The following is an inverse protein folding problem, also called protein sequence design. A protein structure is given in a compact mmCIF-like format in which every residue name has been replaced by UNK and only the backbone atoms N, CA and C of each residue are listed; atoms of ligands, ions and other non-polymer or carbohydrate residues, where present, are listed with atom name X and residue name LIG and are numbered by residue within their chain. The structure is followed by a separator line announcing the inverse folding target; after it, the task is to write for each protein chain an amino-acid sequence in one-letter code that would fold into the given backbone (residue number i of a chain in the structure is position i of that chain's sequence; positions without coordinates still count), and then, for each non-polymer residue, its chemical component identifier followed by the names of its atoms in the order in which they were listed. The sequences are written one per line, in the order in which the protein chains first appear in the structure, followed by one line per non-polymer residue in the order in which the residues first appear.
data_IF_097461287623
#
_entry.id   IF_097461287623
#
_cell.length_a   1.000
_cell.length_b   1.000
_cell.length_c   1.000
_cell.angle_alpha   90.00
_cell.angle_beta   90.00
_cell.angle_gamma   90.00
#
_symmetry.space_group_name_H-M   'P 1'
#
loop_
_entity.id
_entity.type
_entity.pdbx_description
1 polymer ?
#
# COMPACT_ATOMS: atom_id res chain seq x y z
N UNK A 1 -25.20 53.81 35.60
CA UNK A 1 -23.50 53.06 36.36
C UNK A 1 -24.37 51.61 34.88
N UNK A 2 -23.56 51.39 34.09
CA UNK A 2 -23.77 50.15 32.93
C UNK A 2 -22.05 49.93 32.61
N UNK A 3 -21.16 49.28 33.04
CA UNK A 3 -20.10 49.12 32.38
C UNK A 3 -20.48 47.85 31.31
N UNK A 4 -20.22 48.21 30.13
CA UNK A 4 -19.84 47.54 29.09
C UNK A 4 -18.65 46.34 28.88
N UNK A 5 -18.65 44.79 29.59
CA UNK A 5 -17.64 44.42 29.78
C UNK A 5 -17.23 43.81 28.18
N UNK A 6 -16.54 44.67 27.63
CA UNK A 6 -15.77 43.73 26.21
C UNK A 6 -15.08 42.27 26.72
N UNK A 7 -15.45 41.49 25.93
CA UNK A 7 -14.37 40.13 26.34
C UNK A 7 -14.06 39.78 25.04
N UNK A 8 -12.76 40.15 24.96
CA UNK A 8 -11.88 40.17 24.15
C UNK A 8 -11.33 38.49 24.06
N UNK A 9 -12.06 37.45 22.90
CA UNK A 9 -11.69 36.64 22.97
C UNK A 9 -10.36 35.92 21.99
N UNK A 10 -9.06 36.05 23.00
CA UNK A 10 -7.90 35.51 22.47
C UNK A 10 -7.96 34.71 22.05
N UNK A 11 -7.95 33.92 21.10
CA UNK A 11 -7.89 32.68 20.24
C UNK A 11 -6.25 32.37 20.46
N UNK A 12 -5.86 31.65 21.68
CA UNK A 12 -4.71 31.10 21.75
C UNK A 12 -4.41 29.75 20.67
N UNK A 13 -4.15 29.28 19.82
CA UNK A 13 -3.65 28.61 18.96
C UNK A 13 -2.64 28.00 19.57
N UNK A 14 -2.94 27.21 20.61
CA UNK A 14 -2.03 26.39 21.42
C UNK A 14 -1.89 25.61 20.32
N UNK A 15 -0.86 25.03 19.83
CA UNK A 15 0.26 24.40 18.86
C UNK A 15 0.34 22.95 20.04
N UNK A 16 -0.47 21.97 19.69
CA UNK A 16 -0.73 20.66 20.75
C UNK A 16 0.64 20.25 20.08
N UNK A 17 1.59 20.18 21.03
CA UNK A 17 3.00 19.23 21.10
C UNK A 17 2.07 17.79 21.05
N UNK A 18 1.82 16.69 19.74
CA UNK A 18 1.56 15.48 20.13
C UNK A 18 2.73 15.00 20.96
N UNK A 19 2.27 14.43 22.36
CA UNK A 19 2.91 13.84 23.28
C UNK A 19 3.05 12.37 22.60
N UNK A 20 4.34 12.26 22.15
CA UNK A 20 4.49 10.20 22.07
C UNK A 20 4.41 9.33 23.44
N UNK A 21 3.19 8.33 23.18
CA UNK A 21 2.74 7.39 24.00
C UNK A 21 3.96 6.40 23.69
N UNK A 22 4.93 7.00 24.71
CA UNK A 22 6.18 5.35 24.45
C UNK A 22 5.58 4.40 25.54
N UNK A 23 4.66 3.30 24.87
CA UNK A 23 4.42 1.88 25.51
C UNK A 23 5.44 1.34 24.78
N UNK A 24 6.56 0.89 25.51
CA UNK A 24 8.19 -0.18 24.96
C UNK A 24 8.68 0.86 23.90
N UNK A 25 9.87 -0.02 23.79
CA UNK A 25 11.03 0.23 22.77
C UNK A 25 10.23 0.89 21.11
N UNK A 26 8.71 0.81 21.09
CA UNK A 26 8.01 1.07 20.09
C UNK A 26 7.84 2.71 19.94
N UNK A 27 8.00 3.39 19.29
CA UNK A 27 7.90 4.66 18.61
C UNK A 27 6.79 4.64 17.47
N UNK A 28 5.61 5.35 17.80
CA UNK A 28 4.38 5.39 17.14
C UNK A 28 3.94 6.71 16.97
N UNK A 29 4.37 6.82 15.41
CA UNK A 29 4.47 8.61 14.75
C UNK A 29 3.42 8.49 13.95
N UNK A 30 2.09 9.60 14.15
CA UNK A 30 0.77 9.74 13.51
C UNK A 30 1.23 9.93 12.02
N UNK A 31 0.52 9.59 11.53
CA UNK A 31 0.46 9.90 9.97
C UNK A 31 -1.06 11.07 9.59
N UNK A 32 0.13 11.83 8.26
CA UNK A 32 -1.05 12.53 7.94
C UNK A 32 -1.10 12.37 6.67
N UNK A 33 -2.29 12.00 5.91
CA UNK A 33 -2.79 11.52 4.33
C UNK A 33 -2.44 12.73 3.52
N UNK A 34 -1.94 12.95 2.15
CA UNK A 34 -1.78 13.76 1.10
C UNK A 34 -1.44 12.83 0.00
N UNK A 35 -2.38 13.69 -0.93
CA UNK A 35 -2.47 13.66 -1.98
C UNK A 35 -1.71 13.60 -3.21
N UNK A 36 -1.59 12.53 -4.09
CA UNK A 36 -0.33 12.52 -4.90
C UNK A 36 0.87 11.34 -5.10
N UNK A 37 1.82 10.85 -5.76
CA UNK A 37 2.93 10.57 -5.25
C UNK A 37 3.25 11.05 -4.42
N UNK A 38 3.66 12.12 -3.91
CA UNK A 38 4.53 12.62 -3.49
C UNK A 38 6.34 12.44 -3.84
N UNK A 39 7.04 12.04 -2.74
CA UNK A 39 8.48 11.71 -3.02
C UNK A 39 8.59 10.30 -3.94
N UNK A 40 7.33 9.75 -4.16
CA UNK A 40 8.01 8.29 -4.55
C UNK A 40 7.92 8.10 -5.90
N UNK A 41 8.19 7.08 -6.99
CA UNK A 41 7.69 6.90 -8.39
C UNK A 41 6.44 6.26 -8.11
N UNK A 42 5.51 6.42 -9.42
CA UNK A 42 4.21 6.43 -9.08
C UNK A 42 3.93 4.70 -9.70
N UNK A 43 2.96 4.19 -9.13
CA UNK A 43 2.86 2.24 -9.62
C UNK A 43 1.37 2.36 -9.40
N UNK A 44 0.99 0.86 -10.33
CA UNK A 44 -0.09 0.73 -10.91
C UNK A 44 -0.51 -0.87 -9.95
N UNK A 45 -1.66 -1.10 -9.44
CA UNK A 45 -2.39 -2.52 -9.65
C UNK A 45 -2.92 -2.58 -10.82
N UNK A 46 -3.76 -3.86 -11.32
CA UNK A 46 -4.11 -4.11 -12.26
C UNK A 46 -5.45 -4.47 -11.61
N UNK A 47 -6.90 -3.81 -12.35
CA UNK A 47 -8.28 -4.27 -12.16
C UNK A 47 -8.32 -5.60 -12.70
N UNK A 48 -8.40 -6.62 -12.02
CA UNK A 48 -8.80 -8.21 -11.85
C UNK A 48 -11.07 -7.74 -12.58
N UNK A 49 -10.73 -8.55 -13.50
CA UNK A 49 -11.89 -8.48 -14.43
C UNK A 49 -13.05 -9.49 -13.56
N UNK A 50 -13.89 -9.49 -13.31
CA UNK A 50 -14.91 -10.51 -12.99
C UNK A 50 -15.30 -11.13 -13.64
N UNK A 51 -15.24 -12.27 -14.03
CA UNK A 51 -15.81 -13.71 -14.79
C UNK A 51 -16.20 -14.95 -14.19
N UNK A 52 -17.33 -14.92 -14.66
CA UNK A 52 -18.55 -15.65 -14.26
C UNK A 52 -18.01 -17.32 -14.37
N UNK A 53 -17.13 -17.82 -15.17
CA UNK A 53 -16.76 -18.82 -15.54
C UNK A 53 -15.26 -19.48 -15.30
N UNK A 54 -14.49 -18.05 -14.11
CA UNK A 54 -13.19 -18.66 -13.80
C UNK A 54 -13.19 -19.86 -12.72
N UNK A 55 -12.02 -20.31 -12.51
CA UNK A 55 -11.74 -21.36 -11.66
C UNK A 55 -11.01 -20.57 -10.34
N UNK A 56 -9.94 -19.92 -10.66
CA UNK A 56 -9.31 -18.65 -9.99
C UNK A 56 -10.54 -18.70 -8.03
N UNK A 57 -9.73 -18.71 -7.21
CA UNK A 57 -9.82 -19.06 -5.64
C UNK A 57 -10.81 -18.03 -5.28
N UNK A 58 -10.75 -16.34 -6.34
CA UNK A 58 -11.07 -15.42 -6.02
C UNK A 58 -12.44 -15.00 -6.64
N UNK A 59 -12.89 -16.14 -7.26
CA UNK A 59 -14.17 -15.75 -8.18
C UNK A 59 -15.90 -15.95 -7.43
N UNK A 60 -15.86 -16.18 -6.13
CA UNK A 60 -16.60 -16.72 -5.18
C UNK A 60 -16.55 -14.70 -4.43
N UNK A 61 -15.43 -13.80 -4.51
CA UNK A 61 -15.64 -12.79 -4.15
C UNK A 61 -15.97 -11.80 -5.02
N UNK A 62 -16.64 -12.13 -5.96
CA UNK A 62 -16.92 -10.95 -7.23
C UNK A 62 -18.00 -10.62 -6.83
N UNK A 63 -18.50 -9.21 -7.08
CA UNK A 63 -19.60 -8.60 -6.17
C UNK A 63 -20.56 -8.06 -7.92
N UNK A 64 -21.62 -8.67 -8.11
CA UNK A 64 -22.22 -8.32 -8.82
C UNK A 64 -22.38 -6.72 -8.84
N UNK A 65 -22.14 -5.89 -10.06
CA UNK A 65 -22.80 -4.73 -10.72
C UNK A 65 -24.12 -4.60 -11.69
N UNK A 66 -24.99 -3.61 -11.50
CA UNK A 66 -25.79 -3.37 -12.21
C UNK A 66 -25.72 -1.92 -12.98
N UNK A 67 -26.46 -1.62 -13.46
CA UNK A 67 -26.50 0.05 -14.02
C UNK A 67 -25.86 0.44 -15.60
N UNK A 68 -25.15 -1.01 -15.68
CA UNK A 68 -24.36 -0.94 -17.48
C UNK A 68 -24.67 -0.28 -18.14
N UNK A 69 -24.30 0.58 -19.15
CA UNK A 69 -24.27 1.52 -19.73
C UNK A 69 -24.73 1.39 -21.33
N UNK A 70 -26.57 1.34 -21.63
CA UNK A 70 -27.34 0.16 -22.29
C UNK A 70 -26.32 0.46 -23.91
N UNK A 71 -25.24 1.02 -24.33
CA UNK A 71 -24.75 1.57 -25.45
C UNK A 71 -23.83 0.25 -25.58
N UNK A 72 -23.12 -0.29 -24.14
CA UNK A 72 -21.95 -0.87 -24.47
C UNK A 72 -22.33 -2.49 -24.87
N UNK A 73 -22.27 -3.02 -25.88
CA UNK A 73 -22.83 -4.67 -26.39
C UNK A 73 -21.32 -5.79 -25.41
N UNK A 74 -19.76 -5.22 -25.82
CA UNK A 74 -19.18 -5.63 -25.13
C UNK A 74 -18.13 -4.92 -23.73
N UNK A 75 -18.30 -5.34 -22.60
CA UNK A 75 -17.70 -4.52 -21.69
C UNK A 75 -17.13 -5.68 -20.48
N UNK A 76 -16.06 -5.15 -20.01
CA UNK A 76 -15.86 -6.15 -18.99
C UNK A 76 -16.26 -4.99 -17.20
N UNK A 77 -15.92 -5.72 -16.22
CA UNK A 77 -16.20 -5.19 -14.94
C UNK A 77 -15.28 -5.46 -14.32
N UNK A 78 -14.70 -5.18 -12.95
CA UNK A 78 -14.43 -5.46 -11.74
C UNK A 78 -14.01 -4.47 -10.76
N UNK A 79 -13.74 -4.98 -9.69
CA UNK A 79 -13.45 -4.69 -8.44
C UNK A 79 -11.55 -4.19 -8.04
N UNK A 80 -11.68 -2.93 -7.51
CA UNK A 80 -10.18 -2.87 -7.25
C UNK A 80 -10.29 -2.52 -5.45
N UNK A 81 -9.40 -3.24 -4.45
CA UNK A 81 -9.88 -2.95 -3.46
C UNK A 81 -8.55 -1.99 -2.86
N UNK A 82 -9.48 -1.53 -1.99
CA UNK A 82 -8.89 -0.54 -0.87
C UNK A 82 -8.08 -0.74 0.31
N UNK A 83 -8.34 -1.70 0.92
CA UNK A 83 -8.17 -3.12 1.82
C UNK A 83 -7.91 -3.97 1.67
N UNK A 84 -6.96 -4.80 0.96
CA UNK A 84 -6.86 -6.13 0.33
C UNK A 84 -7.11 -7.18 1.84
N UNK A 85 -6.60 -6.55 2.90
CA UNK A 85 -6.39 -7.49 4.38
C UNK A 85 -8.06 -7.48 4.43
N UNK A 86 -8.82 -6.48 5.14
CA UNK A 86 -10.41 -6.39 5.02
C UNK A 86 -10.93 -7.18 4.20
N UNK A 87 -10.53 -7.09 2.96
CA UNK A 87 -11.29 -7.77 1.73
C UNK A 87 -11.32 -9.04 2.18
N UNK A 88 -9.61 -9.50 2.09
CA UNK A 88 -9.59 -11.25 2.33
C UNK A 88 -10.53 -11.66 3.59
N UNK A 89 -10.22 -10.82 4.43
CA UNK A 89 -10.31 -11.74 5.87
C UNK A 89 -12.33 -11.40 5.80
N UNK A 90 -12.93 -10.35 5.40
CA UNK A 90 -14.37 -10.34 5.67
C UNK A 90 -14.97 -11.90 4.80
N UNK A 91 -14.30 -11.79 3.08
CA UNK A 91 -15.08 -13.15 2.38
C UNK A 91 -14.28 -14.35 2.61
N UNK A 92 -13.33 -14.32 3.85
CA UNK A 92 -13.46 -15.53 4.34
C UNK A 92 -14.34 -16.03 5.68
N UNK A 93 -14.96 -14.73 6.15
CA UNK A 93 -15.57 -15.20 7.09
C UNK A 93 -16.83 -15.28 6.46
N UNK A 94 -17.23 -14.75 5.46
CA UNK A 94 -18.37 -14.95 4.25
C UNK A 94 -18.80 -16.25 4.48
N UNK A 95 -17.38 -17.33 4.37
CA UNK A 95 -17.22 -18.26 3.73
C UNK A 95 -17.23 -18.56 1.98
N UNK A 96 -16.83 -17.35 1.51
CA UNK A 96 -16.30 -17.05 -0.08
C UNK A 96 -15.14 -17.85 -0.51
N UNK A 97 -13.81 -18.01 0.60
CA UNK A 97 -12.93 -18.19 0.67
C UNK A 97 -12.62 -19.33 1.57
N UNK A 98 -12.14 -20.73 0.86
CA UNK A 98 -11.71 -21.96 1.27
C UNK A 98 -10.59 -21.70 2.87
N UNK A 99 -10.52 -22.62 3.91
CA UNK A 99 -9.75 -22.61 5.24
C UNK A 99 -8.22 -23.21 4.67
N UNK A 100 -8.27 -23.34 3.42
CA UNK A 100 -6.70 -23.50 2.92
C UNK A 100 -6.13 -22.50 2.44
N UNK A 101 -6.82 -22.02 1.37
CA UNK A 101 -6.67 -20.71 0.49
C UNK A 101 -6.85 -19.35 1.72
N UNK A 102 -7.46 -19.51 2.97
CA UNK A 102 -6.89 -18.26 3.74
C UNK A 102 -5.62 -18.35 4.14
N UNK A 103 -5.44 -19.43 4.92
CA UNK A 103 -4.12 -19.94 5.04
C UNK A 103 -3.14 -19.69 4.43
N UNK A 104 -2.86 -19.99 3.33
CA UNK A 104 -1.36 -20.22 2.31
C UNK A 104 -1.63 -18.42 2.20
N UNK A 105 -2.85 -17.97 1.85
CA UNK A 105 -2.90 -15.87 1.74
C UNK A 105 -1.98 -15.76 3.01
N UNK A 106 -2.52 -15.81 4.40
CA UNK A 106 -1.72 -15.43 5.51
C UNK A 106 0.17 -15.84 5.35
N UNK A 107 0.28 -17.11 4.86
CA UNK A 107 1.60 -17.40 5.10
C UNK A 107 2.33 -16.76 3.52
N UNK A 108 1.99 -16.52 2.40
CA UNK A 108 2.67 -15.65 1.44
C UNK A 108 2.65 -14.51 2.11
N UNK A 109 1.78 -13.58 2.59
CA UNK A 109 1.65 -12.42 3.09
C UNK A 109 2.31 -12.11 4.36
N UNK A 110 2.66 -12.87 5.08
CA UNK A 110 3.33 -13.05 6.22
C UNK A 110 2.14 -12.11 7.30
N UNK A 111 1.07 -12.37 7.47
CA UNK A 111 0.17 -11.31 7.97
C UNK A 111 -0.48 -12.30 8.79
N UNK A 112 -0.97 -11.83 10.44
CA UNK A 112 -1.59 -12.75 11.28
C UNK A 112 -2.64 -11.85 10.95
N UNK A 113 -4.49 -12.19 11.10
CA UNK A 113 -5.25 -11.22 10.81
C UNK A 113 -5.00 -11.18 12.73
N UNK A 114 -5.75 -9.56 13.21
CA UNK A 114 -6.02 -9.06 14.17
C UNK A 114 -7.35 -9.09 14.16
N UNK A 115 -8.63 -10.02 14.62
CA UNK A 115 -9.62 -9.95 14.61
C UNK A 115 -10.24 -8.02 15.48
N UNK A 116 -10.05 -7.71 16.30
CA UNK A 116 -10.45 -6.28 16.58
C UNK A 116 -9.59 -5.50 15.56
N UNK A 117 -9.05 -5.72 14.74
CA UNK A 117 -8.81 -3.85 13.84
C UNK A 117 -9.39 -5.09 12.53
N UNK A 118 -10.39 -5.34 12.29
CA UNK A 118 -11.17 -6.23 10.77
C UNK A 118 -12.97 -6.27 11.42
N UNK A 119 -13.03 -6.12 10.45
CA UNK A 119 -14.60 -5.97 10.50
C UNK A 119 -15.09 -7.78 10.04
N UNK A 120 -15.59 -8.81 10.58
CA UNK A 120 -16.29 -9.88 9.78
C UNK A 120 -17.48 -9.32 9.26
N UNK A 121 -18.26 -8.29 9.68
CA UNK A 121 -19.62 -8.28 8.71
C UNK A 121 -18.77 -7.07 7.41
N UNK A 122 -19.49 -7.38 6.22
CA UNK A 122 -18.72 -6.91 5.08
C UNK A 122 -18.20 -5.25 5.57
N UNK A 123 -17.64 -5.04 4.67
CA UNK A 123 -17.78 -3.43 4.38
C UNK A 123 -17.51 -2.89 2.91
N UNK A 124 -17.11 -1.96 2.24
CA UNK A 124 -16.96 -0.98 1.06
C UNK A 124 -15.50 -0.81 0.47
N UNK A 125 -15.03 -1.72 1.05
CA UNK A 125 -13.56 -1.99 1.31
C UNK A 125 -12.71 -2.09 0.06
N UNK A 126 -13.58 -1.63 -1.10
CA UNK A 126 -13.42 -2.05 -2.85
C UNK A 126 -14.38 -0.57 -3.66
N UNK A 127 -13.78 -0.65 -4.87
CA UNK A 127 -14.80 0.48 -5.53
C UNK A 127 -14.38 -0.18 -6.99
N UNK A 128 -15.71 -0.66 -7.69
CA UNK A 128 -15.91 -1.29 -9.10
C UNK A 128 -15.69 -0.29 -10.11
N UNK A 129 -15.57 -0.63 -11.06
CA UNK A 129 -15.15 0.22 -12.54
C UNK A 129 -15.57 -1.26 -13.76
N UNK A 130 -15.87 -0.40 -14.84
CA UNK A 130 -16.56 -1.08 -15.95
C UNK A 130 -15.87 -0.04 -17.11
N UNK A 131 -15.51 -1.24 -18.03
CA UNK A 131 -14.55 -0.64 -19.09
C UNK A 131 -15.58 -1.28 -20.42
N UNK A 132 -15.73 -0.58 -21.78
CA UNK A 132 -16.22 -1.01 -22.89
C UNK A 132 -14.39 -1.76 -23.69
N UNK A 133 -15.19 -2.69 -24.73
CA UNK A 133 -14.40 -3.00 -25.71
C UNK A 133 -15.10 -2.72 -26.80
N UNK A 134 -14.44 -2.15 -27.64
CA UNK A 134 -15.12 -1.72 -28.87
C UNK A 134 -15.06 -3.04 -30.06
N UNK A 135 -15.87 -3.00 -30.99
CA UNK A 135 -16.13 -4.31 -32.15
C UNK A 135 -14.56 -4.71 -33.16
N UNK A 136 -13.44 -3.65 -32.74
CA UNK A 136 -11.71 -3.76 -33.03
C UNK A 136 -11.26 -3.83 -32.18
N UNK A 137 -11.97 -4.39 -30.74
CA UNK A 137 -10.87 -4.37 -29.80
C UNK A 137 -10.35 -3.50 -28.89
N UNK A 138 -10.54 -2.26 -29.40
CA UNK A 138 -9.85 -0.72 -28.48
C UNK A 138 -10.87 -0.68 -27.64
N UNK A 139 -10.03 0.27 -25.87
CA UNK A 139 -10.70 0.58 -24.93
C UNK A 139 -10.43 1.33 -25.06
N UNK A 140 -11.81 2.51 -24.77
CA UNK A 140 -12.02 3.64 -24.31
C UNK A 140 -13.02 4.59 -23.08
N UNK A 141 -13.73 4.20 -23.56
CA UNK A 141 -14.61 4.34 -22.05
C UNK A 141 -14.87 3.89 -21.04
N UNK A 142 -15.03 4.67 -19.64
CA UNK A 142 -14.63 3.54 -18.53
C UNK A 142 -15.94 4.14 -17.76
N UNK A 143 -16.19 3.41 -16.79
CA UNK A 143 -17.28 4.13 -15.38
C UNK A 143 -16.38 3.46 -14.69
N UNK A 144 -16.51 4.67 -13.02
CA UNK A 144 -16.00 4.26 -11.93
C UNK A 144 -17.83 4.10 -11.34
N UNK A 145 -18.07 3.69 -9.82
CA UNK A 145 -19.13 3.49 -9.25
C UNK A 145 -18.52 4.34 -8.01
N UNK A 146 -19.07 5.78 -8.06
CA UNK A 146 -17.92 6.26 -7.48
C UNK A 146 -18.75 6.59 -5.81
N UNK A 147 -20.15 6.53 -5.87
CA UNK A 147 -20.76 6.28 -4.58
C UNK A 147 -20.65 4.96 -4.12
N UNK A 148 -20.31 3.72 -4.79
CA UNK A 148 -20.01 2.44 -4.41
C UNK A 148 -21.40 2.14 -4.02
N UNK A 149 -22.38 2.07 -4.94
CA UNK A 149 -23.63 1.20 -4.27
C UNK A 149 -24.07 0.11 -5.42
N UNK A 150 -22.90 -0.49 -6.30
CA UNK A 150 -22.61 -1.16 -6.95
C UNK A 150 -23.94 -0.82 -8.37
N UNK A 151 -24.06 0.16 -8.90
CA UNK A 151 -25.37 0.57 -9.98
C UNK A 151 -24.72 1.68 -10.01
N UNK A 152 -23.80 1.29 -11.74
CA UNK A 152 -23.64 2.55 -12.66
C UNK A 152 -24.50 3.32 -13.33
N UNK A 153 -26.00 3.34 -12.73
CA UNK A 153 -26.77 4.05 -13.54
C UNK A 153 -26.72 5.37 -13.19
N UNK A 154 -26.04 5.89 -12.21
CA UNK A 154 -25.92 7.45 -11.67
C UNK A 154 -24.43 7.80 -11.84
N UNK A 155 -23.21 7.07 -12.45
CA UNK A 155 -22.40 7.32 -12.93
C UNK A 155 -21.82 7.93 -13.83
N UNK A 156 -20.95 8.35 -14.04
CA UNK A 156 -20.38 9.47 -15.64
C UNK A 156 -19.01 8.31 -16.22
N UNK A 157 -19.69 8.01 -17.41
CA UNK A 157 -18.31 7.65 -18.35
C UNK A 157 -17.47 8.86 -18.50
N UNK A 158 -16.33 7.77 -18.46
CA UNK A 158 -15.44 9.07 -18.82
C UNK A 158 -13.94 8.19 -19.72
N UNK A 159 -13.25 9.26 -21.04
CA UNK A 159 -12.22 8.34 -21.46
C UNK A 159 -10.81 8.05 -20.47
N UNK A 160 -10.67 7.20 -19.91
CA UNK A 160 -9.31 6.58 -19.77
C UNK A 160 -7.97 6.86 -20.58
N UNK A 161 -6.77 7.58 -19.60
CA UNK A 161 -5.62 7.92 -20.38
C UNK A 161 -4.73 6.70 -20.86
N UNK A 162 -4.26 6.64 -21.67
CA UNK A 162 -3.56 5.56 -22.43
C UNK A 162 -2.16 5.36 -21.13
N UNK A 163 -2.01 4.06 -20.82
CA UNK A 163 -0.70 3.81 -19.51
C UNK A 163 0.43 4.56 -19.81
N UNK A 164 1.24 4.47 -21.04
CA UNK A 164 2.26 4.80 -21.77
C UNK A 164 2.25 6.61 -21.88
N UNK A 165 1.12 7.20 -21.97
CA UNK A 165 0.98 8.84 -21.77
C UNK A 165 0.38 9.13 -20.55
N UNK A 166 0.84 8.18 -19.50
CA UNK A 166 0.70 8.94 -18.07
C UNK A 166 1.38 10.01 -17.86
N UNK A 167 1.42 11.32 -17.18
CA UNK A 167 2.09 12.06 -16.59
C UNK A 167 2.03 12.08 -15.49
N UNK A 168 2.95 11.13 -14.32
CA UNK A 168 3.52 10.45 -13.20
C UNK A 168 4.04 11.61 -12.24
N UNK A 169 4.06 13.06 -13.36
CA UNK A 169 4.39 13.93 -12.51
C UNK A 169 3.04 14.92 -11.51
N UNK A 170 1.80 14.51 -12.32
CA UNK A 170 0.42 15.41 -11.63
C UNK A 170 -0.13 14.34 -11.97
N UNK A 171 -0.51 13.01 -10.95
CA UNK A 171 -1.75 12.09 -11.55
C UNK A 171 -2.95 12.44 -11.38
N UNK A 172 -3.11 13.48 -10.20
CA UNK A 172 -4.53 13.98 -9.91
C UNK A 172 -5.21 14.66 -11.08
N UNK A 173 -4.43 15.21 -12.32
CA UNK A 173 -4.97 15.42 -13.54
C UNK A 173 -5.85 14.22 -13.99
N UNK A 174 -5.64 13.16 -13.55
CA UNK A 174 -6.48 12.22 -14.27
C UNK A 174 -7.32 11.69 -13.32
N UNK A 175 -7.74 11.95 -11.89
CA UNK A 175 -7.99 11.44 -10.67
C UNK A 175 -9.29 11.58 -11.00
N UNK A 176 -10.51 10.55 -10.71
CA UNK A 176 -11.29 10.12 -10.34
C UNK A 176 -11.69 10.24 -8.77
N UNK A 177 -12.69 10.41 -8.31
CA UNK A 177 -12.84 10.47 -6.62
C UNK A 177 -14.23 9.06 -6.55
N UNK A 178 -13.65 8.26 -5.60
CA UNK A 178 -14.77 7.20 -4.85
C UNK A 178 -15.00 7.20 -3.57
N UNK A 179 -16.07 7.27 -2.93
CA UNK A 179 -16.14 6.25 -1.58
C UNK A 179 -16.01 5.34 -1.64
N UNK A 180 -15.31 5.05 0.15
CA UNK A 180 -15.27 3.41 0.34
C UNK A 180 -15.28 3.73 1.95
N UNK A 181 -15.46 2.33 2.10
CA UNK A 181 -15.34 2.34 4.03
C UNK A 181 -13.91 1.66 4.49
N UNK A 182 -13.57 1.95 5.89
CA UNK A 182 -12.73 1.75 6.43
C UNK A 182 -13.16 1.28 8.01
N UNK A 183 -12.81 -0.01 8.14
CA UNK A 183 -13.00 -0.16 9.78
C UNK A 183 -11.71 0.31 10.54
N UNK A 184 -12.03 1.02 11.58
CA UNK A 184 -11.30 1.73 12.64
C UNK A 184 -11.85 1.73 14.18
N UNK A 185 -11.00 0.89 14.72
CA UNK A 185 -11.24 0.73 16.96
C UNK A 185 -13.15 0.01 16.75
N UNK A 186 -13.39 -0.97 15.67
CA UNK A 186 -14.77 -1.05 16.28
C UNK A 186 -15.68 -0.35 15.27
N UNK A 187 -15.34 0.97 14.66
CA UNK A 187 -16.40 1.83 13.53
C UNK A 187 -16.16 1.57 12.30
N UNK A 188 -17.22 1.35 11.37
CA UNK A 188 -17.51 2.04 9.83
C UNK A 188 -16.72 3.51 9.81
N UNK A 189 -15.86 3.97 9.55
CA UNK A 189 -15.35 5.16 8.59
C UNK A 189 -15.53 4.73 7.42
N UNK A 190 -16.12 6.45 6.83
CA UNK A 190 -16.46 6.47 5.46
C UNK A 190 -15.55 7.10 4.58
N UNK A 191 -14.20 6.78 3.35
CA UNK A 191 -13.42 7.67 3.10
C UNK A 191 -13.84 8.15 1.89
N UNK A 192 -13.04 9.51 1.08
CA UNK A 192 -13.24 10.12 0.03
C UNK A 192 -11.89 9.68 -0.76
N UNK A 193 -11.52 9.00 -2.20
CA UNK A 193 -10.10 8.92 -2.17
C UNK A 193 -9.72 9.38 -3.61
N UNK A 194 -8.77 9.56 -4.43
CA UNK A 194 -9.01 9.60 -5.50
C UNK A 194 -8.00 8.74 -6.28
N UNK A 195 -8.95 8.18 -7.38
CA UNK A 195 -8.52 7.10 -8.18
C UNK A 195 -7.83 7.15 -9.91
N UNK A 196 -6.85 7.14 -9.79
CA UNK A 196 -6.21 7.13 -11.33
C UNK A 196 -6.52 6.36 -12.28
N UNK A 197 -7.33 6.06 -13.49
CA UNK A 197 -7.45 4.37 -14.35
C UNK A 197 -6.55 5.03 -15.24
N UNK A 198 -5.95 3.95 -15.77
CA UNK A 198 -5.25 4.03 -16.95
C UNK A 198 -5.53 3.01 -18.20
N UNK A 199 -5.65 2.57 -19.32
CA UNK A 199 -5.66 1.76 -19.78
C UNK A 199 -4.26 0.98 -20.84
N UNK A 200 -4.51 -0.19 -20.43
CA UNK A 200 -2.75 -1.43 -20.79
C UNK A 200 -3.62 -2.22 -21.63
N UNK A 201 -4.64 -2.11 -22.72
CA UNK A 201 -4.98 -2.95 -23.31
C UNK A 201 -4.47 -4.44 -23.16
N UNK A 202 -5.24 -5.83 -22.66
CA UNK A 202 -6.41 -5.90 -22.96
C UNK A 202 -7.32 -5.37 -21.24
N UNK A 203 -6.49 -4.95 -20.47
CA UNK A 203 -6.38 -4.53 -18.84
C UNK A 203 -6.83 -2.79 -18.51
N UNK A 204 -7.36 -2.65 -17.53
CA UNK A 204 -7.43 -1.37 -16.51
C UNK A 204 -6.24 -1.20 -15.84
N UNK A 205 -5.36 -1.02 -15.53
CA UNK A 205 -4.94 -0.33 -14.59
C UNK A 205 -5.25 0.84 -13.39
N UNK A 206 -4.90 0.53 -12.39
CA UNK A 206 -5.69 1.94 -11.55
C UNK A 206 -4.18 2.30 -10.29
N UNK A 207 -4.35 3.57 -10.14
CA UNK A 207 -3.51 3.99 -8.93
C UNK A 207 -4.51 4.52 -8.01
N UNK A 208 -4.11 4.85 -6.66
CA UNK A 208 -4.84 5.55 -5.27
C UNK A 208 -3.34 6.37 -5.28
N UNK A 209 -3.28 7.52 -6.05
CA UNK A 209 -2.11 8.76 -6.35
C UNK A 209 -2.32 9.33 -4.04
N UNK A 210 -2.14 8.68 -3.26
CA UNK A 210 -2.04 9.32 -1.77
C UNK A 210 -0.62 8.48 -1.11
N UNK A 211 0.16 9.06 -0.33
CA UNK A 211 0.83 8.99 0.82
C UNK A 211 1.01 9.35 1.79
N UNK A 212 1.56 9.10 2.70
CA UNK A 212 1.41 9.41 4.26
C UNK A 212 3.03 10.63 4.37
N UNK A 213 2.75 11.36 5.27
CA UNK A 213 3.89 12.31 6.10
C UNK A 213 3.73 12.23 7.17
N UNK A 214 5.41 11.89 7.99
CA UNK A 214 4.98 12.06 9.52
C UNK A 214 6.49 12.70 9.88
N UNK A 215 6.57 13.14 10.91
CA UNK A 215 7.75 14.20 11.34
C UNK A 215 7.92 13.83 13.13
N UNK A 216 9.41 13.53 13.10
CA UNK A 216 10.34 13.38 14.91
C UNK A 216 10.82 14.18 14.85
N UNK A 217 11.12 14.46 16.30
CA UNK A 217 12.20 15.42 17.09
C UNK A 217 13.06 14.95 17.90
N UNK A 218 13.85 14.74 17.70
CA UNK A 218 14.94 14.23 18.45
C UNK A 218 16.37 14.95 18.45
N UNK A 219 16.57 15.62 20.00
CA UNK A 219 18.04 16.44 19.97
C UNK A 219 17.99 17.57 19.42
N UNK A 220 16.47 17.96 19.36
CA UNK A 220 16.13 19.69 18.17
C UNK A 220 16.32 19.28 16.89
N UNK A 221 16.61 17.99 16.45
CA UNK A 221 16.69 18.13 15.19
C UNK A 221 15.09 17.77 14.21
N UNK A 222 14.68 18.07 13.25
CA UNK A 222 13.54 17.55 12.78
C UNK A 222 13.60 16.42 11.76
N UNK A 223 13.48 15.42 11.82
CA UNK A 223 13.24 14.46 10.73
C UNK A 223 11.57 14.54 9.88
N UNK A 224 11.53 14.17 8.91
CA UNK A 224 10.39 14.02 8.25
C UNK A 224 10.86 12.80 7.33
N UNK A 225 9.67 11.69 7.36
CA UNK A 225 9.42 10.54 6.81
C UNK A 225 8.11 10.36 5.88
N UNK A 226 8.19 10.15 4.70
CA UNK A 226 7.49 9.54 3.57
C UNK A 226 7.00 8.47 3.48
N UNK A 227 5.97 7.89 3.61
CA UNK A 227 4.99 6.43 3.96
C UNK A 227 4.60 6.86 2.30
N UNK A 228 4.34 5.00 2.00
CA UNK A 228 3.80 4.54 0.58
C UNK A 228 3.47 3.08 0.80
N UNK A 229 2.37 3.18 0.32
CA UNK A 229 2.14 1.52 0.08
C UNK A 229 1.64 0.90 -1.72
N UNK A 230 2.62 1.65 -2.08
CA UNK A 230 2.94 1.19 -3.51
C UNK A 230 1.27 2.35 -4.31
N UNK A 231 0.57 2.57 -3.73
CA UNK A 231 -0.12 3.35 -4.45
C UNK A 231 -1.83 2.38 -4.96
N UNK A 232 -1.74 1.00 -4.06
CA UNK A 232 -2.54 -0.16 -4.50
C UNK A 232 -3.78 0.26 -3.79
N UNK A 233 -4.04 0.90 -2.47
CA UNK A 233 -4.78 0.62 -1.89
C UNK A 233 -4.69 2.08 -0.60
N UNK A 234 -5.53 1.96 0.62
CA UNK A 234 -5.55 3.17 1.75
C UNK A 234 -5.53 3.22 2.82
N UNK A 235 -4.94 1.83 3.46
CA UNK A 235 -5.15 0.74 4.28
C UNK A 235 -3.47 0.97 4.82
N UNK A 236 -2.05 1.59 3.61
CA UNK A 236 -1.32 1.68 4.03
C UNK A 236 -0.48 0.18 4.68
N UNK A 237 -0.98 -1.48 4.34
CA UNK A 237 -0.25 -2.66 4.32
C UNK A 237 1.24 -2.28 3.36
N UNK A 238 1.93 -3.08 3.91
CA UNK A 238 3.09 -3.52 3.29
C UNK A 238 3.66 -1.95 2.61
N UNK A 239 4.08 -1.17 3.69
CA UNK A 239 4.46 0.42 3.94
C UNK A 239 5.99 0.07 3.21
N UNK A 240 6.33 1.45 2.67
CA UNK A 240 7.69 1.82 2.19
C UNK A 240 7.86 2.85 2.81
N UNK A 241 8.82 3.22 3.50
CA UNK A 241 9.16 4.43 3.87
C UNK A 241 10.83 4.66 3.50
N UNK A 242 10.75 6.01 4.06
CA UNK A 242 12.35 6.68 4.00
C UNK A 242 12.37 8.23 4.54
N UNK A 243 13.24 8.65 5.12
CA UNK A 243 13.78 9.75 5.81
C UNK A 243 13.78 10.81 4.41
N UNK A 244 13.48 12.40 4.43
CA UNK A 244 13.35 13.09 3.26
C UNK A 244 13.35 14.35 3.85
N UNK A 245 14.10 15.21 3.01
CA UNK A 245 14.51 16.66 3.19
C UNK A 245 13.22 17.50 2.82
N UNK A 246 12.88 17.14 1.87
CA UNK A 246 11.16 17.42 1.28
C UNK A 246 10.23 16.68 0.90
N UNK A 247 9.12 16.28 1.07
CA UNK A 247 8.52 15.54 0.41
C UNK A 247 7.99 15.71 -1.38
N UNK A 248 8.97 16.86 -1.87
CA UNK A 248 9.00 16.69 -3.06
C UNK A 248 10.06 16.28 -3.94
N UNK A 249 11.41 16.25 -3.17
CA UNK A 249 12.43 15.23 -3.79
C UNK A 249 12.25 13.77 -4.24
N UNK A 250 12.23 13.43 -5.46
CA UNK A 250 12.13 12.16 -5.12
C UNK A 250 13.43 11.11 -5.09
N UNK A 251 12.73 10.15 -4.18
CA UNK A 251 13.14 8.67 -3.55
C UNK A 251 13.53 7.71 -5.05
N UNK A 252 14.62 7.08 -5.00
CA UNK A 252 15.23 5.96 -5.54
C UNK A 252 14.39 5.01 -5.49
N UNK A 253 13.67 3.97 -5.92
CA UNK A 253 13.20 2.37 -5.50
C UNK A 253 13.85 1.70 -4.60
N UNK A 254 15.49 1.51 -4.81
CA UNK A 254 16.38 0.74 -4.03
C UNK A 254 16.55 1.60 -2.85
N UNK A 255 15.95 2.60 -1.98
CA UNK A 255 16.34 3.07 -1.05
C UNK A 255 15.68 3.29 -0.33
N UNK A 256 14.29 3.03 -0.51
CA UNK A 256 13.15 2.36 0.12
C UNK A 256 12.82 1.41 1.20
N UNK A 257 12.85 1.77 2.55
CA UNK A 257 13.21 0.87 3.61
C UNK A 257 11.42 0.06 4.16
N UNK A 258 11.51 -1.41 3.28
CA UNK A 258 10.32 -2.12 3.69
C UNK A 258 10.01 -2.21 4.83
N UNK A 259 8.63 -2.94 5.56
CA UNK A 259 8.82 -4.09 6.90
C UNK A 259 9.36 -4.60 6.96
N UNK A 260 10.06 -4.87 8.32
CA UNK A 260 11.12 -5.52 8.34
C UNK A 260 12.67 -5.16 8.64
N UNK A 261 12.76 -4.37 7.70
CA UNK A 261 14.07 -3.34 7.50
C UNK A 261 14.21 -2.52 8.81
N UNK A 262 15.33 -1.66 8.13
CA UNK A 262 16.14 -1.07 9.47
C UNK A 262 16.16 1.14 8.86
N UNK A 263 15.90 1.31 10.02
CA UNK A 263 16.03 2.95 9.09
C UNK A 263 16.59 3.77 10.24
N UNK A 264 17.43 4.26 9.83
CA UNK A 264 18.56 4.92 11.07
C UNK A 264 17.98 6.82 11.19
N UNK A 265 17.64 7.32 12.40
CA UNK A 265 17.42 8.37 12.40
C UNK A 265 17.84 9.03 13.27
N UNK A 266 19.06 10.32 13.29
CA UNK A 266 19.62 10.76 14.06
C UNK A 266 20.52 9.48 14.31
N UNK A 267 21.00 9.09 15.85
CA UNK A 267 21.78 8.31 16.27
C UNK A 267 21.30 7.17 16.54
N UNK A 268 20.25 6.51 16.43
CA UNK A 268 19.11 5.57 16.48
C UNK A 268 19.07 4.85 15.19
N UNK A 269 19.17 3.58 15.56
CA UNK A 269 18.42 2.86 14.18
C UNK A 269 16.89 2.36 14.68
N UNK A 270 15.88 1.90 13.74
CA UNK A 270 14.73 1.46 14.24
C UNK A 270 14.54 0.68 13.04
N UNK A 271 14.10 -0.79 13.81
CA UNK A 271 12.83 -1.85 12.96
C UNK A 271 11.89 -0.98 12.33
N UNK A 272 11.50 -1.37 10.93
CA UNK A 272 10.37 -0.51 10.81
C UNK A 272 9.18 -1.85 10.93
N UNK A 273 8.25 -1.59 11.52
CA UNK A 273 6.99 -2.96 11.85
C UNK A 273 5.70 -2.32 11.29
N UNK A 274 5.66 -1.90 9.95
CA UNK A 274 4.76 -1.29 9.60
C UNK A 274 3.50 -0.03 9.91
N UNK A 275 2.51 0.05 9.11
CA UNK A 275 1.51 0.88 9.70
C UNK A 275 0.46 0.43 10.58
N UNK A 276 0.06 0.82 11.79
CA UNK A 276 -1.17 0.46 11.85
C UNK A 276 -2.51 1.21 11.47
N UNK A 277 -3.06 0.95 10.52
CA UNK A 277 -4.30 1.29 9.45
C UNK A 277 -5.17 2.02 10.27
N UNK A 278 -5.16 1.50 11.42
CA UNK A 278 -6.58 2.23 12.25
C UNK A 278 -6.44 3.35 13.13
N UNK A 279 -5.00 3.27 13.49
CA UNK A 279 -4.23 4.30 14.32
C UNK A 279 -3.90 5.18 13.22
N UNK A 280 -4.07 4.95 11.78
CA UNK A 280 -2.69 5.64 10.96
C UNK A 280 -1.93 6.10 11.75
N UNK A 281 -0.97 4.94 12.18
CA UNK A 281 0.75 5.64 13.06
C UNK A 281 1.58 4.07 12.09
N UNK A 282 2.61 5.19 11.93
CA UNK A 282 4.06 4.34 11.45
C UNK A 282 4.41 4.20 12.79
N UNK A 283 4.72 2.86 13.02
CA UNK A 283 5.31 1.79 13.99
C UNK A 283 6.81 1.72 13.59
N UNK A 284 7.64 1.84 14.41
CA UNK A 284 9.24 2.02 14.85
C UNK A 284 9.61 1.00 15.75
N UNK A 285 10.46 0.41 15.85
CA UNK A 285 11.00 -0.29 17.18
C UNK A 285 12.33 -0.11 17.09
N UNK A 286 13.04 0.93 18.22
CA UNK A 286 14.61 1.05 18.66
C UNK A 286 14.94 -0.30 18.83
N UNK A 287 16.36 -0.24 17.99
CA UNK A 287 17.57 -1.76 18.01
C UNK A 287 18.47 -0.95 18.68
N UNK A 288 19.37 -1.83 19.60
CA UNK A 288 20.35 -1.90 20.14
C UNK A 288 21.81 -1.27 19.39
N UNK A 289 21.58 -1.98 18.58
CA UNK A 289 23.03 -2.06 17.57
C UNK A 289 23.46 -2.03 16.12
N UNK A 290 23.61 -1.27 15.20
CA UNK A 290 23.37 -1.80 14.03
C UNK A 290 24.04 -2.45 13.56
N UNK A 291 25.69 -3.00 13.91
CA UNK A 291 26.83 -3.62 13.92
C UNK A 291 26.38 -4.92 14.01
N UNK A 292 25.52 -5.45 14.92
CA UNK A 292 25.26 -7.06 15.04
C UNK A 292 23.45 -7.26 13.78
N UNK A 293 22.91 -6.36 13.06
CA UNK A 293 22.16 -6.71 12.66
C UNK A 293 22.38 -7.58 11.31
N UNK A 294 21.70 -8.39 10.94
CA UNK A 294 21.86 -8.99 9.58
C UNK A 294 20.74 -8.62 8.93
N UNK A 295 20.53 -8.24 7.60
CA UNK A 295 19.86 -7.24 6.32
C UNK A 295 20.40 -7.55 4.96
N UNK A 296 19.84 -7.04 4.20
CA UNK A 296 19.93 -7.09 2.72
C UNK A 296 20.09 -5.65 2.16
N UNK A 297 19.95 -4.40 3.11
CA UNK A 297 20.28 -3.41 3.32
C UNK A 297 21.46 -3.22 3.12
N UNK A 298 22.05 -2.00 2.35
CA UNK A 298 23.23 -1.42 2.06
C UNK A 298 23.76 -1.18 3.48
N UNK A 299 25.49 -1.31 3.77
CA UNK A 299 25.89 -1.44 5.14
C UNK A 299 25.52 -2.21 6.52
N UNK A 300 25.09 -2.97 6.36
CA UNK A 300 24.13 -3.68 6.98
C UNK A 300 25.68 -5.50 6.88
N UNK A 301 25.24 -6.35 8.09
CA UNK A 301 25.86 -7.58 8.14
C UNK A 301 25.10 -8.37 6.80
N UNK A 302 25.78 -8.81 5.90
CA UNK A 302 25.13 -10.33 5.14
C UNK A 302 24.41 -11.34 5.87
N UNK A 303 23.07 -11.69 5.55
CA UNK A 303 23.03 -13.25 6.12
C UNK A 303 23.63 -14.24 6.34
N UNK A 304 24.12 -15.15 7.45
CA UNK A 304 24.77 -16.04 7.51
C UNK A 304 24.25 -17.05 6.56
N UNK A 305 25.15 -17.64 5.76
CA UNK A 305 24.81 -19.12 4.49
C UNK A 305 25.63 -19.97 5.15
N UNK A 306 24.72 -21.17 4.72
CA UNK A 306 25.72 -22.74 5.10
C UNK A 306 25.13 -23.33 3.76
N UNK A 307 25.97 -24.14 3.27
CA UNK A 307 25.39 -25.39 2.27
C UNK A 307 26.57 -26.26 1.99
N UNK A 308 26.23 -27.14 1.04
CA UNK A 308 27.13 -28.01 0.52
C UNK A 308 27.41 -27.80 -0.81
N UNK A 309 28.50 -27.73 -1.57
CA UNK A 309 29.10 -27.76 -2.69
C UNK A 309 28.82 -29.05 -3.29
N UNK A 310 28.44 -29.43 -4.90
CA UNK A 310 27.59 -30.44 -5.14
C UNK A 310 28.37 -31.46 -5.05
N UNK A 311 29.43 -31.34 -6.03
CA UNK A 311 30.26 -32.32 -6.31
C UNK A 311 31.28 -32.73 -5.09
N UNK A 312 31.32 -32.23 -4.46
CA UNK A 312 32.91 -32.91 -3.00
C UNK A 312 32.07 -33.00 -2.25
N UNK A 313 30.57 -32.41 -1.95
CA UNK A 313 29.88 -32.40 -0.34
C UNK A 313 30.56 -31.72 0.54
N UNK A 314 31.30 -30.62 0.07
CA UNK A 314 31.63 -29.65 1.51
C UNK A 314 31.09 -28.50 1.51
N UNK A 315 31.29 -28.18 2.69
CA UNK A 315 30.49 -27.17 3.67
C UNK A 315 31.04 -25.61 3.00
N UNK A 316 30.21 -25.00 2.50
CA UNK A 316 30.59 -23.83 2.35
C UNK A 316 30.04 -22.68 3.56
N UNK A 317 30.51 -21.83 4.00
CA UNK A 317 29.61 -21.41 5.04
C UNK A 317 30.17 -20.00 4.47
N UNK A 318 29.42 -18.77 5.05
CA UNK A 318 30.39 -17.28 4.71
C UNK A 318 31.02 -17.03 5.26
N UNK A 319 31.08 -17.63 6.65
CA UNK A 319 32.30 -17.44 7.35
C UNK A 319 33.64 -17.86 6.81
N UNK A 320 34.02 -18.62 6.08
CA UNK A 320 34.91 -19.45 5.40
C UNK A 320 35.95 -18.60 4.63
N UNK A 321 34.91 -17.15 4.13
CA UNK A 321 35.66 -15.73 3.47
C UNK A 321 35.50 -14.73 3.78
N UNK A 322 35.71 -14.80 5.61
CA UNK A 322 35.90 -13.96 5.90
C UNK A 322 37.50 -12.95 5.71
N UNK A 323 37.37 -11.46 5.41
CA UNK A 323 38.39 -10.39 5.18
C UNK A 323 38.77 -10.64 3.64
N UNK A 324 37.91 -11.77 2.39
CA UNK A 324 37.52 -11.30 1.07
C UNK A 324 36.44 -10.41 0.84
N UNK A 325 36.34 -9.85 -0.56
CA UNK A 325 35.44 -9.57 -1.28
C UNK A 325 34.47 -10.52 -1.46
N UNK A 326 33.34 -10.65 -1.36
CA UNK A 326 32.09 -11.87 -1.64
C UNK A 326 31.23 -11.23 -2.61
N UNK A 327 30.94 -11.80 -3.75
CA UNK A 327 30.09 -11.52 -4.67
C UNK A 327 29.10 -12.90 -4.84
N UNK A 328 27.53 -13.10 -4.31
CA UNK A 328 26.65 -13.93 -4.40
C UNK A 328 25.86 -13.78 -5.37
N UNK A 329 25.89 -14.88 -6.31
CA UNK A 329 24.81 -14.89 -7.65
C UNK A 329 24.14 -16.02 -7.13
N UNK A 330 22.27 -15.96 -7.80
CA UNK A 330 21.56 -16.56 -7.96
C UNK A 330 21.12 -16.74 -8.75
N UNK A 331 21.38 -17.53 -9.26
CA UNK A 331 21.07 -17.94 -10.53
C UNK A 331 20.32 -19.76 -10.87
N UNK A 332 20.00 -20.36 -11.71
CA UNK A 332 19.24 -21.65 -11.88
C UNK A 332 19.51 -22.03 -13.37
N UNK A 333 19.72 -23.35 -13.43
CA UNK A 333 19.71 -23.98 -14.86
C UNK A 333 18.39 -23.79 -15.69
N UNK A 334 17.43 -23.61 -15.05
CA UNK A 334 16.19 -23.13 -16.21
C UNK A 334 15.82 -22.06 -15.88
N UNK A 335 16.91 -20.80 -15.41
CA UNK A 335 17.05 -18.95 -15.90
C UNK A 335 17.28 -18.73 -17.15
N UNK A 336 16.62 -18.86 -18.22
CA UNK A 336 16.77 -18.75 -19.90
C UNK A 336 18.04 -17.30 -20.05
N UNK A 337 17.90 -16.23 -18.93
CA UNK A 337 18.97 -15.80 -18.73
C UNK A 337 20.12 -15.34 -18.24
N UNK A 338 20.24 -16.23 -17.38
CA UNK A 338 21.70 -16.70 -16.91
C UNK A 338 22.04 -17.60 -17.43
N UNK A 339 21.96 -18.34 -18.29
CA UNK A 339 22.60 -19.27 -19.37
C UNK A 339 23.39 -18.59 -20.33
N UNK A 340 22.94 -17.34 -20.55
CA UNK A 340 23.12 -16.93 -21.93
C UNK A 340 24.56 -15.94 -21.70
#
# INVERSE_FOLDING_TARGET
MTKTLLLLFISIFSASHLTYAQEGKILKLPLKIEEGYGPFSGSFGRVGASDTNSKENWHPTDLPAKGFPPKWKNFRYGALETDFLQWTYQNYKQGKLSDSDYIDLQKSWKWTPDENKLSAKPIKCYVHCAWNIDENGHMGDVILDANNNLDFSDDTIFTAQNFKGFDYRNPLKYAKYFEAEKYVDGKIVKLKCPVALTIDPPYIDYSIPIFAKTSFTENKHKYQIAVSCGFGGTDFSYSKIQLVKDYSTKIEDGELITEGEYITIGDKTYKHLGVDANKMTLNLEEVNTKNEIYSKQIGYKAFPFSGKEVNSGEEITLQKYKGKYVFIDFWGTWCAGCAM
#
